data_IF_664637978380
#
_entry.id   IF_664637978380
#
_cell.length_a   1.000
_cell.length_b   1.000
_cell.length_c   1.000
_cell.angle_alpha   90.00
_cell.angle_beta   90.00
_cell.angle_gamma   90.00
#
_symmetry.space_group_name_H-M   'P 1'
#
loop_
_entity.id
_entity.type
_entity.pdbx_description
1 polymer ?
#
# COMPACT_ATOMS: atom_id res chain seq x y z
N UNK A 1 -21.39 -25.44 7.72
CA UNK A 1 -20.70 -24.60 7.02
C UNK A 1 -18.70 -23.78 7.39
N UNK A 2 -18.10 -24.93 6.61
CA UNK A 2 -16.83 -24.33 7.21
C UNK A 2 -16.32 -22.98 6.67
N UNK A 3 -15.76 -22.75 7.45
CA UNK A 3 -15.55 -20.85 7.05
C UNK A 3 -13.80 -21.02 6.20
N UNK A 4 -14.18 -20.83 4.88
CA UNK A 4 -13.15 -20.88 3.73
C UNK A 4 -12.31 -19.57 4.52
N UNK A 5 -12.59 -18.67 4.77
CA UNK A 5 -11.44 -17.76 4.97
C UNK A 5 -10.80 -18.44 6.20
N UNK A 6 -10.55 -19.48 7.13
CA UNK A 6 -9.21 -19.73 8.17
C UNK A 6 -8.84 -20.66 7.39
N UNK A 7 -9.11 -21.89 6.59
CA UNK A 7 -8.49 -22.38 5.70
C UNK A 7 -7.40 -21.49 4.42
N UNK A 8 -7.85 -20.66 3.89
CA UNK A 8 -6.73 -19.72 3.31
C UNK A 8 -5.21 -19.38 3.97
N UNK A 9 -5.65 -18.92 4.98
CA UNK A 9 -4.59 -18.36 6.44
C UNK A 9 -3.74 -19.73 6.45
N UNK A 10 -4.40 -20.74 7.06
CA UNK A 10 -3.85 -21.96 7.39
C UNK A 10 -3.31 -22.45 6.14
N UNK A 11 -3.72 -22.48 4.63
CA UNK A 11 -2.82 -22.82 3.45
C UNK A 11 -1.90 -22.01 3.36
N UNK A 12 -1.71 -20.74 3.57
CA UNK A 12 -0.73 -19.56 3.10
C UNK A 12 0.49 -19.75 4.31
N UNK A 13 -0.18 -19.96 5.52
CA UNK A 13 1.08 -20.01 6.77
C UNK A 13 1.70 -21.29 6.21
N UNK A 14 0.92 -22.39 5.76
CA UNK A 14 1.46 -23.76 5.54
C UNK A 14 2.62 -23.32 4.45
N UNK A 15 2.68 -23.23 3.15
CA UNK A 15 3.24 -22.62 2.44
C UNK A 15 4.49 -21.55 3.11
N UNK A 16 4.08 -21.05 3.71
CA UNK A 16 4.84 -19.94 4.48
C UNK A 16 5.87 -20.73 5.12
N UNK A 17 5.49 -21.64 5.87
CA UNK A 17 6.50 -22.74 6.51
C UNK A 17 7.33 -23.32 5.77
N UNK A 18 6.95 -23.91 4.42
CA UNK A 18 7.45 -24.72 3.45
C UNK A 18 8.36 -23.99 2.65
N UNK A 19 8.10 -22.63 2.36
CA UNK A 19 9.29 -21.58 2.02
C UNK A 19 10.42 -20.58 2.36
N UNK A 20 9.93 -21.46 4.08
CA UNK A 20 11.19 -20.64 5.08
C UNK A 20 10.75 -18.92 4.82
N UNK A 21 9.52 -18.35 4.79
CA UNK A 21 9.18 -16.91 4.44
C UNK A 21 8.11 -16.83 5.64
N UNK A 22 8.11 -16.36 6.95
CA UNK A 22 7.06 -16.20 7.87
C UNK A 22 6.21 -15.23 7.53
N UNK A 23 4.69 -15.48 7.84
CA UNK A 23 3.93 -13.91 7.25
C UNK A 23 4.40 -13.35 8.13
N UNK A 24 4.45 -13.05 9.45
CA UNK A 24 5.66 -12.17 10.24
C UNK A 24 6.19 -11.63 9.41
N UNK A 25 7.12 -11.84 9.07
CA UNK A 25 8.55 -11.22 8.51
C UNK A 25 8.29 -10.48 7.35
N UNK A 26 7.35 -10.85 6.79
CA UNK A 26 6.75 -10.58 5.30
C UNK A 26 5.92 -9.41 5.12
N UNK A 27 5.01 -9.25 6.60
CA UNK A 27 4.38 -7.98 6.89
C UNK A 27 5.19 -7.22 7.19
N UNK A 28 6.15 -7.41 8.08
CA UNK A 28 7.06 -6.70 8.71
C UNK A 28 7.90 -5.99 7.56
N UNK A 29 8.37 -6.60 6.97
CA UNK A 29 8.99 -5.95 5.72
C UNK A 29 8.24 -4.81 4.53
N UNK A 30 7.12 -5.84 4.45
CA UNK A 30 6.21 -4.55 3.68
C UNK A 30 6.08 -3.50 4.85
N UNK A 31 5.95 -3.30 5.74
CA UNK A 31 5.37 -2.22 6.60
C UNK A 31 6.56 -1.19 6.65
N UNK A 32 7.80 -1.93 6.79
CA UNK A 32 9.17 -1.11 6.89
C UNK A 32 9.15 -0.55 5.55
N UNK A 33 9.12 -1.27 4.47
CA UNK A 33 9.11 -0.68 3.27
C UNK A 33 7.89 0.36 2.89
N UNK A 34 6.81 0.34 3.19
CA UNK A 34 6.11 1.06 2.71
C UNK A 34 6.24 2.89 3.81
N UNK A 35 6.52 2.42 4.71
CA UNK A 35 6.60 3.68 5.56
C UNK A 35 8.59 4.48 4.79
N UNK A 36 8.90 3.32 4.43
CA UNK A 36 10.21 4.52 3.51
C UNK A 36 10.08 5.10 2.33
N UNK A 37 8.80 4.78 1.82
CA UNK A 37 8.39 5.87 0.60
C UNK A 37 8.55 7.42 1.40
N UNK A 38 8.96 7.68 0.13
CA UNK A 38 8.23 9.54 0.18
C UNK A 38 6.84 9.51 -0.56
N UNK A 39 5.73 9.98 0.49
CA UNK A 39 4.74 10.46 -0.11
C UNK A 39 3.71 11.54 0.34
N UNK A 40 3.50 12.45 -0.68
CA UNK A 40 2.59 13.91 -0.53
C UNK A 40 1.28 13.46 0.23
N UNK A 41 1.00 12.56 -0.01
CA UNK A 41 -0.70 12.36 1.00
C UNK A 41 -0.88 11.64 1.58
N UNK A 42 -1.86 10.94 2.88
CA UNK A 42 -2.42 10.04 3.07
C UNK A 42 -2.93 9.31 2.30
N UNK A 43 -3.39 9.87 1.32
CA UNK A 43 -4.10 9.08 -0.09
C UNK A 43 -3.32 8.46 -0.43
N UNK A 44 -1.79 9.06 -0.66
CA UNK A 44 -0.87 8.03 -2.03
C UNK A 44 -0.26 7.09 -1.04
N UNK A 45 -0.37 6.69 0.33
CA UNK A 45 0.03 5.99 1.38
C UNK A 45 -0.86 4.37 1.21
N UNK A 46 -2.31 4.99 1.62
CA UNK A 46 -2.86 4.30 1.43
C UNK A 46 -3.16 3.25 0.42
N UNK A 47 -2.95 4.42 -0.83
CA UNK A 47 -3.06 2.99 -2.27
C UNK A 47 -1.70 2.47 -2.27
N UNK A 48 -0.59 2.81 -2.40
CA UNK A 48 0.41 1.98 -1.70
C UNK A 48 0.09 0.38 -1.46
N UNK A 49 -0.52 0.72 -0.10
CA UNK A 49 -1.00 -0.74 0.50
C UNK A 49 -1.87 -1.08 0.08
N UNK A 50 -2.78 -0.65 -0.25
CA UNK A 50 -4.27 -1.56 -1.29
C UNK A 50 -3.57 -2.26 -2.34
N UNK A 51 -2.16 -1.34 -3.51
CA UNK A 51 -1.55 -1.86 -4.36
C UNK A 51 -0.82 -3.16 -3.48
N UNK A 52 -0.49 -3.49 -2.61
CA UNK A 52 0.67 -4.63 -1.85
C UNK A 52 -0.56 -5.68 -1.30
N UNK A 53 -2.11 -5.23 -1.48
CA UNK A 53 -3.16 -6.19 -0.96
C UNK A 53 -3.63 -6.70 0.19
N UNK A 54 -3.20 -5.18 1.12
CA UNK A 54 -3.78 -5.12 2.40
C UNK A 54 -4.95 -3.71 2.16
N UNK A 55 -6.03 -4.79 2.91
CA UNK A 55 -7.08 -3.73 3.37
C UNK A 55 -6.80 -2.87 4.47
N UNK A 56 -7.55 -2.18 4.69
CA UNK A 56 -7.52 -0.28 5.20
C UNK A 56 -9.06 -0.29 5.63
N UNK A 57 -9.48 0.05 6.84
CA UNK A 57 -9.98 0.86 7.34
C UNK A 57 -9.41 2.02 8.15
N UNK A 58 -10.48 2.63 7.94
CA UNK A 58 -10.16 4.27 8.89
C UNK A 58 -11.25 4.11 10.18
N UNK A 59 -10.51 4.30 11.39
CA UNK A 59 -11.43 4.55 12.75
C UNK A 59 -10.72 5.02 13.94
N UNK A 60 -11.67 6.24 14.03
CA UNK A 60 -11.36 7.29 14.75
C UNK A 60 -10.05 7.75 14.18
N UNK A 61 -8.96 8.61 14.79
CA UNK A 61 -7.31 9.00 14.67
C UNK A 61 -6.43 8.35 13.96
N UNK A 62 -7.13 7.44 13.34
CA UNK A 62 -6.06 6.32 12.61
C UNK A 62 -6.56 5.09 11.66
N UNK A 63 -5.47 4.42 10.74
CA UNK A 63 -6.02 3.74 9.70
C UNK A 63 -5.65 2.16 10.77
N UNK A 64 -6.33 1.68 10.59
CA UNK A 64 -6.52 0.09 10.83
C UNK A 64 -5.87 -0.85 9.42
N UNK A 65 -4.50 -1.45 9.01
CA UNK A 65 -3.91 -2.08 8.37
C UNK A 65 -4.38 -3.59 8.62
N UNK A 66 -4.96 -4.14 7.69
CA UNK A 66 -5.06 -5.81 7.30
C UNK A 66 -4.53 -6.64 6.49
N UNK A 67 -4.09 -7.64 6.81
CA UNK A 67 -3.74 -8.76 5.94
C UNK A 67 -4.02 -10.09 6.22
N UNK A 68 -4.25 -10.65 4.95
CA UNK A 68 -5.16 -11.86 5.59
C UNK A 68 -6.12 -11.66 6.58
N UNK A 69 -7.23 -10.76 6.68
CA UNK A 69 -8.57 -10.61 7.57
C UNK A 69 -7.90 -10.80 8.84
N UNK A 70 -6.08 -10.56 9.35
CA UNK A 70 -6.24 -10.31 10.66
C UNK A 70 -5.51 -8.73 10.76
N UNK A 71 -5.89 -7.91 11.73
CA UNK A 71 -5.22 -6.88 11.64
C UNK A 71 -3.66 -6.31 11.77
N UNK A 72 -2.63 -6.19 10.94
CA UNK A 72 -1.17 -6.25 10.54
C UNK A 72 -0.99 -5.29 11.83
N UNK A 73 -1.92 -4.06 11.89
CA UNK A 73 -0.78 -2.66 12.37
C UNK A 73 -2.08 -1.76 12.36
N UNK A 74 -1.95 -0.81 13.52
CA UNK A 74 -2.72 0.59 13.62
C UNK A 74 -1.38 1.31 12.97
N UNK A 75 -1.42 2.96 12.36
CA UNK A 75 -1.14 3.69 11.99
C UNK A 75 -2.08 4.87 12.80
N UNK A 76 -1.51 5.94 13.33
CA UNK A 76 -2.32 7.01 13.47
C UNK A 76 -2.21 8.04 12.34
N UNK A 77 -3.07 8.76 12.05
CA UNK A 77 -2.86 10.18 11.42
C UNK A 77 -1.97 11.03 11.34
N UNK A 78 -1.67 11.07 12.88
CA UNK A 78 -0.87 12.07 13.35
C UNK A 78 1.12 11.41 12.76
N UNK A 79 1.18 10.24 12.90
CA UNK A 79 2.13 9.49 12.39
C UNK A 79 2.30 9.68 11.11
N UNK A 80 1.37 9.52 10.13
CA UNK A 80 0.92 10.02 8.64
C UNK A 80 1.53 11.31 8.13
N UNK A 81 1.16 12.25 9.06
CA UNK A 81 1.42 13.80 9.06
C UNK A 81 2.92 14.29 9.70
N UNK A 82 3.39 13.58 10.37
CA UNK A 82 4.45 13.40 10.69
C UNK A 82 5.43 13.28 9.34
N UNK A 83 5.47 11.97 9.09
CA UNK A 83 5.78 11.63 7.81
C UNK A 83 5.90 12.51 6.51
N UNK A 84 4.83 12.36 6.43
CA UNK A 84 4.67 13.30 5.15
C UNK A 84 5.62 14.90 5.10
N UNK A 85 4.94 15.47 6.39
CA UNK A 85 5.71 16.71 6.47
C UNK A 85 7.78 16.54 7.03
N UNK A 86 8.34 15.42 6.99
CA UNK A 86 9.64 15.02 7.21
C UNK A 86 10.30 14.41 5.69
N UNK A 87 9.13 14.06 5.31
CA UNK A 87 9.49 13.68 3.92
C UNK A 87 9.16 14.69 2.83
N UNK A 88 9.96 15.69 2.28
CA UNK A 88 10.35 16.33 1.77
C UNK A 88 10.93 15.80 0.42
N UNK A 89 9.81 15.89 -0.86
CA UNK A 89 9.98 15.30 -2.11
C UNK A 89 11.23 16.01 -2.53
N UNK A 90 12.35 15.02 -2.89
CA UNK A 90 13.43 16.41 -3.76
C UNK A 90 13.45 16.55 -4.92
N UNK A 91 13.01 18.19 -5.01
CA UNK A 91 12.59 18.82 -6.79
C UNK A 91 13.86 18.34 -7.88
N UNK A 92 14.77 17.75 -7.90
CA UNK A 92 15.54 17.69 -8.85
C UNK A 92 14.32 16.19 -9.74
N UNK A 93 14.33 15.07 -8.42
CA UNK A 93 13.52 14.04 -9.27
C UNK A 93 12.27 13.88 -9.41
N UNK A 94 11.32 15.00 -8.61
CA UNK A 94 10.00 15.60 -9.35
C UNK A 94 10.28 15.86 -11.01
N UNK A 95 11.49 16.88 -11.21
CA UNK A 95 11.53 17.50 -12.29
C UNK A 95 12.13 16.37 -13.14
N UNK A 96 12.52 15.41 -13.01
CA UNK A 96 13.20 14.46 -13.91
C UNK A 96 11.79 13.38 -13.91
N UNK A 97 11.18 13.00 -13.10
CA UNK A 97 10.21 12.44 -13.64
C UNK A 97 9.08 13.27 -14.55
N UNK A 98 8.65 14.42 -14.02
CA UNK A 98 7.96 15.20 -15.51
C UNK A 98 8.62 15.06 -16.50
N UNK A 99 9.76 15.73 -16.79
CA UNK A 99 10.34 15.45 -17.71
C UNK A 99 9.99 14.40 -18.85
N UNK A 100 10.34 13.33 -18.18
CA UNK A 100 9.99 11.81 -18.41
C UNK A 100 8.60 11.63 -18.98
N UNK A 101 7.45 12.09 -18.64
CA UNK A 101 6.26 11.51 -19.11
C UNK A 101 5.71 13.28 -19.98
N UNK A 102 6.65 14.03 -19.97
CA UNK A 102 6.25 15.14 -20.89
C UNK A 102 6.90 14.59 -22.30
N UNK A 103 8.17 13.68 -22.07
CA UNK A 103 8.56 13.41 -23.57
C UNK A 103 7.86 11.97 -23.69
N UNK A 104 7.23 11.47 -23.04
CA UNK A 104 6.99 9.94 -23.54
C UNK A 104 5.05 10.64 -23.94
N UNK A 105 4.49 11.23 -23.52
CA UNK A 105 3.03 11.92 -23.84
C UNK A 105 3.19 12.17 -25.32
N UNK A 106 4.07 13.06 -25.96
CA UNK A 106 4.19 12.66 -27.56
C UNK A 106 4.16 11.80 -28.37
N UNK A 107 4.45 10.76 -27.88
CA UNK A 107 4.90 9.40 -28.60
C UNK A 107 3.63 8.61 -28.21
N UNK A 108 2.94 7.95 -26.98
CA UNK A 108 2.27 7.34 -26.21
C UNK A 108 0.84 7.90 -26.26
N UNK A 109 -0.10 6.82 -26.18
CA UNK A 109 -1.05 7.03 -26.08
C UNK A 109 -1.38 7.04 -24.57
N UNK A 110 -2.68 8.28 -24.21
CA UNK A 110 -2.45 8.55 -22.98
C UNK A 110 -3.92 8.37 -22.34
N UNK A 111 -4.92 7.90 -23.15
CA UNK A 111 -6.16 7.34 -22.74
C UNK A 111 -6.00 5.69 -22.01
N UNK A 112 -6.93 6.72 -20.88
CA UNK A 112 -7.05 5.00 -19.56
C UNK A 112 -8.27 4.19 -20.52
N UNK A 113 -7.92 2.99 -19.95
CA UNK A 113 -8.50 2.22 -20.69
C UNK A 113 -8.77 0.89 -19.08
N UNK A 114 -10.44 0.67 -19.22
CA UNK A 114 -10.45 -0.30 -17.54
C UNK A 114 -9.94 -1.61 -18.35
N UNK A 115 -9.19 -2.16 -17.29
CA UNK A 115 -8.63 -3.64 -17.21
C UNK A 115 -9.29 -4.26 -16.17
N UNK A 116 -10.02 -5.62 -16.87
CA UNK A 116 -10.81 -6.23 -16.19
C UNK A 116 -10.09 -7.96 -15.99
N UNK A 117 -10.57 -8.64 -14.27
CA UNK A 117 -9.79 -9.78 -14.43
C UNK A 117 -10.87 -10.34 -15.18
N UNK A 118 -9.78 -11.69 -15.87
CA UNK A 118 -10.53 -12.70 -16.93
C UNK A 118 -10.74 -13.78 -15.52
N UNK A 119 -12.42 -13.64 -15.70
CA UNK A 119 -13.00 -15.20 -15.38
C UNK A 119 -12.69 -16.66 -16.04
N UNK A 120 -12.85 -17.91 -15.20
CA UNK A 120 -12.80 -18.98 -16.00
C UNK A 120 -13.89 -18.85 -17.43
N UNK A 121 -13.70 -19.24 -18.29
CA UNK A 121 -14.53 -19.32 -19.65
C UNK A 121 -14.04 -18.30 -20.45
N UNK A 122 -13.04 -16.89 -20.35
CA UNK A 122 -12.88 -15.87 -21.03
C UNK A 122 -13.91 -14.42 -20.33
N UNK A 123 -14.68 -14.92 -19.14
CA UNK A 123 -16.22 -13.85 -18.81
C UNK A 123 -15.39 -12.96 -18.37
N UNK A 124 -15.46 -11.60 -18.64
CA UNK A 124 -15.01 -10.22 -17.75
C UNK A 124 -16.12 -10.64 -16.49
N UNK A 125 -14.88 -10.39 -15.52
CA UNK A 125 -14.88 -10.21 -14.74
C UNK A 125 -14.66 -8.68 -13.75
N UNK A 126 -14.36 -8.34 -12.52
CA UNK A 126 -14.63 -7.20 -11.69
C UNK A 126 -13.48 -6.38 -12.22
N UNK A 127 -13.82 -4.81 -12.85
CA UNK A 127 -12.85 -4.20 -12.63
C UNK A 127 -11.42 -4.08 -12.08
N UNK A 128 -10.63 -4.35 -12.41
CA UNK A 128 -9.07 -4.49 -11.64
C UNK A 128 -8.40 -3.26 -11.66
N UNK A 129 -8.46 -2.23 -12.21
CA UNK A 129 -7.70 -1.07 -12.36
C UNK A 129 -8.19 -0.48 -13.93
N UNK A 130 -6.95 0.71 -14.31
CA UNK A 130 -6.90 1.10 -15.58
C UNK A 130 -5.46 1.09 -16.25
N UNK A 131 -5.34 1.01 -17.39
CA UNK A 131 -3.83 1.27 -18.08
C UNK A 131 -4.41 2.41 -19.26
N UNK A 132 -3.10 2.64 -19.75
CA UNK A 132 -3.16 3.51 -20.71
C UNK A 132 -1.48 3.29 -21.75
N UNK A 133 -0.86 3.37 -23.07
CA UNK A 133 0.55 3.10 -23.27
C UNK A 133 1.32 3.58 -22.72
N UNK A 134 1.02 4.98 -22.66
CA UNK A 134 1.77 6.01 -21.72
C UNK A 134 2.15 5.01 -20.03
N UNK A 135 0.63 4.67 -19.44
CA UNK A 135 1.63 4.30 -18.30
C UNK A 135 2.01 2.43 -18.72
N UNK A 136 2.02 1.63 -19.66
CA UNK A 136 2.82 0.41 -19.83
C UNK A 136 3.94 0.88 -20.41
N UNK A 137 4.23 1.90 -21.28
CA UNK A 137 5.67 2.27 -21.33
C UNK A 137 6.71 3.11 -20.46
N UNK A 138 5.87 3.62 -19.77
CA UNK A 138 6.91 4.23 -18.25
C UNK A 138 6.96 3.01 -17.11
N UNK A 139 5.89 1.94 -16.89
CA UNK A 139 6.78 0.83 -16.48
C UNK A 139 7.49 -0.04 -16.93
N UNK A 140 7.43 -0.21 -18.23
CA UNK A 140 9.10 -1.03 -19.14
C UNK A 140 9.79 -0.53 -19.17
N UNK A 141 9.66 0.94 -19.09
CA UNK A 141 11.47 1.72 -19.75
C UNK A 141 12.10 2.16 -18.15
N UNK A 142 11.11 2.55 -17.30
CA UNK A 142 11.39 3.31 -16.52
C UNK A 142 10.92 2.35 -14.70
N UNK A 143 10.25 1.54 -15.28
CA UNK A 143 9.86 0.98 -13.90
C UNK A 143 8.67 1.92 -12.67
N UNK A 144 8.61 2.42 -13.79
CA UNK A 144 8.01 3.39 -13.19
C UNK A 144 6.10 3.07 -12.92
N UNK A 145 5.46 2.63 -11.84
CA UNK A 145 4.18 2.65 -12.12
C UNK A 145 3.44 3.60 -11.73
N UNK A 146 2.15 3.38 -13.23
CA UNK A 146 0.91 4.55 -12.96
C UNK A 146 -0.47 4.00 -12.47
N UNK A 147 -0.83 4.51 -10.96
CA UNK A 147 -1.96 4.51 -10.27
C UNK A 147 -3.07 5.53 -10.68
N UNK A 148 -4.06 5.10 -11.28
CA UNK A 148 -5.39 6.02 -11.67
C UNK A 148 -6.09 5.83 -10.85
N UNK A 149 -6.94 7.12 -10.36
CA UNK A 149 -8.35 7.35 -9.84
C UNK A 149 -9.31 7.38 -10.35
N UNK A 150 -10.26 6.83 -10.36
CA UNK A 150 -11.83 6.66 -10.85
C UNK A 150 -12.76 7.20 -9.81
N UNK A 151 -13.31 8.12 -10.04
CA UNK A 151 -14.61 8.38 -9.72
C UNK A 151 -15.69 7.07 -9.52
N UNK A 152 -16.88 7.51 -8.85
CA UNK A 152 -17.98 6.23 -8.82
C UNK A 152 -18.23 6.03 -10.45
N UNK A 153 -18.60 7.25 -11.34
CA UNK A 153 -19.18 6.43 -12.81
C UNK A 153 -18.30 5.92 -12.96
N UNK A 154 -16.77 5.70 -12.54
CA UNK A 154 -15.54 4.89 -13.48
C UNK A 154 -14.69 5.91 -14.35
N UNK A 155 -14.85 7.26 -14.47
CA UNK A 155 -14.14 8.08 -15.22
C UNK A 155 -12.96 8.41 -13.93
N UNK A 156 -11.70 8.30 -14.67
CA UNK A 156 -10.56 8.84 -14.04
C UNK A 156 -10.58 9.79 -14.03
N UNK A 157 -10.11 10.22 -12.93
CA UNK A 157 -9.98 12.08 -12.62
C UNK A 157 -8.56 12.32 -12.54
N UNK A 158 -8.24 11.55 -11.78
CA UNK A 158 -6.10 11.87 -11.44
C UNK A 158 -5.78 10.59 -11.41
N UNK A 159 -4.30 11.02 -11.06
CA UNK A 159 -3.17 10.10 -11.28
C UNK A 159 -2.41 9.85 -10.13
N UNK A 160 -1.85 8.77 -9.79
CA UNK A 160 -0.47 8.85 -9.53
C UNK A 160 0.64 8.24 -9.52
N UNK A 161 2.02 8.53 -9.76
CA UNK A 161 3.39 8.15 -10.10
C UNK A 161 3.48 7.36 -8.74
N UNK A 162 4.05 5.95 -9.33
CA UNK A 162 5.09 5.22 -8.18
C UNK A 162 6.79 4.89 -8.40
N UNK A 163 7.58 5.46 -8.07
CA UNK A 163 8.73 5.24 -8.62
C UNK A 163 9.45 4.06 -7.65
N UNK A 164 9.67 2.84 -7.37
CA UNK A 164 9.95 2.01 -6.54
C UNK A 164 11.33 2.12 -6.24
N UNK A 165 12.50 2.60 -7.50
CA UNK A 165 13.85 2.76 -7.69
C UNK A 165 14.33 3.56 -6.23
N UNK A 166 13.50 4.90 -6.39
CA UNK A 166 13.22 5.90 -5.31
C UNK A 166 12.84 5.75 -4.53
N UNK A 167 11.26 5.07 -4.16
CA UNK A 167 10.78 5.12 -3.08
C UNK A 167 9.99 6.32 -3.21
N UNK A 168 9.43 6.70 -4.29
CA UNK A 168 8.50 7.94 -4.17
C UNK A 168 7.19 7.65 -4.63
N UNK A 169 6.14 8.34 -4.22
CA UNK A 169 4.87 7.95 -4.47
C UNK A 169 4.45 10.20 -4.74
N UNK A 170 4.41 10.51 -6.10
CA UNK A 170 4.06 11.78 -6.30
C UNK A 170 2.35 11.62 -7.13
N UNK A 171 2.08 12.69 -6.67
CA UNK A 171 0.78 13.03 -7.35
C UNK A 171 0.88 14.17 -8.71
N UNK A 172 -0.57 14.58 -9.09
CA UNK A 172 -0.39 14.87 -10.15
C UNK A 172 -0.56 16.74 -9.70
N UNK A 173 -0.57 16.88 -8.46
CA UNK A 173 -0.39 17.93 -7.78
C UNK A 173 1.10 18.96 -8.21
N UNK A 174 1.78 18.00 -8.50
CA UNK A 174 3.49 18.60 -8.26
C UNK A 174 3.98 17.74 -9.77
N UNK A 175 3.67 16.52 -10.59
CA UNK A 175 4.25 16.19 -11.62
C UNK A 175 3.46 17.38 -13.15
N UNK A 176 2.43 16.55 -13.48
CA UNK A 176 1.44 17.37 -14.75
C UNK A 176 -0.14 17.68 -14.67
N UNK A 177 -0.95 18.70 -14.79
CA UNK A 177 -1.97 18.43 -14.32
C UNK A 177 -2.95 17.56 -15.25
N UNK A 178 -4.17 16.78 -14.35
CA UNK A 178 -4.75 15.57 -15.10
C UNK A 178 -5.04 15.58 -16.38
N UNK A 179 -5.40 16.89 -16.75
CA UNK A 179 -6.00 17.07 -18.13
C UNK A 179 -4.91 16.81 -19.37
N UNK A 180 -3.84 17.08 -18.89
CA UNK A 180 -2.42 17.18 -19.90
C UNK A 180 -2.10 15.54 -19.37
N UNK A 181 -1.85 14.97 -18.50
CA UNK A 181 -1.34 13.63 -18.13
C UNK A 181 -2.66 12.89 -18.84
N UNK A 182 -4.34 12.28 -18.86
CA UNK A 182 -4.98 11.24 -18.77
C UNK A 182 -5.47 12.06 -20.42
N UNK A 183 -5.06 12.99 -20.94
CA UNK A 183 -5.33 13.62 -22.16
C UNK A 183 -7.11 13.53 -22.27
N UNK A 184 -7.51 14.31 -23.53
CA UNK A 184 -9.21 14.86 -23.88
C UNK A 184 -9.93 13.49 -23.48
N UNK A 185 -10.07 12.20 -23.56
CA UNK A 185 -10.68 10.88 -23.68
C UNK A 185 -10.15 10.08 -22.69
N UNK A 186 -11.15 9.73 -21.67
CA UNK A 186 -11.36 8.77 -20.53
C UNK A 186 -12.28 7.95 -21.22
N UNK A 187 -11.76 6.43 -21.53
CA UNK A 187 -13.07 5.60 -21.39
C UNK A 187 -13.29 4.92 -19.91
N UNK A 188 -14.52 5.42 -19.80
CA UNK A 188 -15.71 5.27 -18.63
C UNK A 188 -15.36 4.07 -18.51
N UNK A 189 -15.48 3.25 -17.38
CA UNK A 189 -15.98 1.51 -17.34
C UNK A 189 -17.23 1.49 -17.20
N UNK A 190 -18.03 0.61 -18.20
CA UNK A 190 -19.23 0.10 -18.17
C UNK A 190 -19.54 0.18 -16.91
N UNK A 191 -21.15 0.72 -16.23
CA UNK A 191 -21.41 0.73 -14.85
C UNK A 191 -21.88 -0.62 -14.35
N UNK A 192 -20.67 -1.36 -13.90
CA UNK A 192 -20.49 -2.77 -13.13
C UNK A 192 -20.57 -2.04 -12.15
N UNK A 193 -21.19 -2.31 -10.97
CA UNK A 193 -20.96 -1.65 -9.09
C UNK A 193 -19.75 -1.82 -8.85
N UNK A 194 -18.94 -0.85 -9.35
CA UNK A 194 -17.88 -0.15 -8.07
C UNK A 194 -17.85 -0.55 -6.92
N UNK A 195 -17.83 -1.62 -6.58
CA UNK A 195 -17.68 -2.17 -4.94
C UNK A 195 -15.97 -1.12 -4.98
N UNK A 196 -15.94 -0.09 -5.03
CA UNK A 196 -15.12 0.53 -3.70
C UNK A 196 -15.12 -0.77 -2.70
N UNK A 197 -14.27 -1.21 -1.99
CA UNK A 197 -14.04 -1.51 -0.37
C UNK A 197 -14.27 -0.44 0.25
N UNK A 198 -15.80 -0.26 0.75
CA UNK A 198 -15.74 0.71 1.70
C UNK A 198 -15.29 -0.67 2.47
N UNK A 199 -14.66 0.01 4.10
CA UNK A 199 -14.51 -0.78 5.24
C UNK A 199 -16.36 -1.11 5.39
N UNK A 200 -16.56 -2.24 5.42
CA UNK A 200 -17.59 -2.96 5.87
C UNK A 200 -17.23 -2.55 7.51
N UNK A 201 -17.63 -1.88 8.55
CA UNK A 201 -17.43 -2.14 9.74
C UNK A 201 -18.36 -3.13 10.04
N UNK A 202 -17.13 -4.81 10.60
CA UNK A 202 -18.01 -5.78 10.92
C UNK A 202 -18.88 -5.18 12.32
N UNK A 203 -20.21 -4.53 11.80
CA UNK A 203 -21.20 -4.69 12.38
C UNK A 203 -21.25 -5.93 13.44
N UNK A 204 -21.08 -5.92 14.69
CA UNK A 204 -21.85 -7.29 15.47
C UNK A 204 -21.05 -8.14 15.99
N UNK A 205 -20.71 -7.85 17.66
CA UNK A 205 -19.96 -9.17 18.37
C UNK A 205 -18.22 -9.16 18.57
N UNK A 206 -17.69 -8.37 19.09
CA UNK A 206 -16.38 -8.63 19.51
C UNK A 206 -16.73 -9.43 20.71
N UNK A 207 -17.43 -10.75 21.03
CA UNK A 207 -16.91 -11.46 22.18
C UNK A 207 -15.45 -11.54 22.36
N UNK A 208 -14.87 -10.93 23.80
CA UNK A 208 -13.76 -10.90 24.62
C UNK A 208 -13.42 -12.67 24.30
N UNK A 209 -11.91 -12.62 23.69
CA UNK A 209 -11.10 -13.32 24.46
C UNK A 209 -9.82 -13.44 24.18
N UNK A 210 -8.80 -12.77 24.89
CA UNK A 210 -7.57 -13.13 25.07
C UNK A 210 -6.76 -12.08 25.57
N UNK A 211 -6.56 -11.65 26.94
CA UNK A 211 -5.61 -11.60 27.39
C UNK A 211 -3.56 -11.82 26.83
N UNK A 212 -3.45 -10.62 27.00
CA UNK A 212 -1.80 -10.52 27.31
C UNK A 212 -1.20 -10.15 25.75
N UNK A 213 -0.58 -9.15 25.41
CA UNK A 213 0.69 -8.54 25.37
C UNK A 213 0.79 -6.91 25.06
N UNK A 214 0.85 -6.71 26.41
CA UNK A 214 1.40 -4.91 26.20
C UNK A 214 3.02 -5.14 25.69
N UNK A 215 3.34 -4.87 24.92
CA UNK A 215 4.72 -4.63 24.57
C UNK A 215 4.48 -2.63 25.03
N UNK A 216 4.86 -2.24 26.34
CA UNK A 216 5.63 -1.17 26.73
C UNK A 216 6.53 -1.35 26.21
N UNK A 217 7.74 -0.27 25.59
CA UNK A 217 9.16 -0.17 25.50
C UNK A 217 8.91 0.66 27.13
N UNK A 218 9.44 0.06 28.02
CA UNK A 218 10.39 1.15 28.72
C UNK A 218 11.81 1.24 28.65
N UNK A 219 12.15 1.99 28.29
CA UNK A 219 13.73 3.25 28.91
C UNK A 219 14.24 1.62 29.98
N UNK A 220 15.15 0.85 29.42
CA UNK A 220 15.58 0.47 31.03
C UNK A 220 17.13 0.92 31.00
N UNK A 221 17.37 2.13 31.43
CA UNK A 221 18.64 2.47 32.41
C UNK A 221 18.73 1.51 33.37
N UNK A 222 19.82 0.41 33.09
CA UNK A 222 20.81 -0.04 34.52
C UNK A 222 21.19 -1.11 33.83
N UNK A 223 22.19 -0.88 32.75
CA UNK A 223 23.09 -2.07 32.54
C UNK A 223 24.86 -1.49 33.22
N UNK A 224 24.89 -2.46 35.00
CA UNK A 224 25.58 -1.73 35.54
C UNK A 224 26.09 -2.71 36.77
N UNK A 225 25.45 -4.13 36.83
CA UNK A 225 26.07 -5.34 37.54
C UNK A 225 26.72 -6.72 37.16
N UNK A 226 26.81 -7.07 36.27
CA UNK A 226 27.56 -7.82 35.90
C UNK A 226 29.16 -7.72 35.59
N UNK A 227 29.69 -7.33 36.45
CA UNK A 227 31.39 -8.06 36.71
C UNK A 227 31.02 -8.87 38.24
N UNK A 228 31.38 -10.15 38.20
CA UNK A 228 32.05 -10.94 38.67
C UNK A 228 31.75 -11.43 40.22
N UNK A 229 31.08 -12.67 41.11
CA UNK A 229 31.42 -12.77 42.31
C UNK A 229 32.12 -13.99 42.06
N UNK A 230 33.00 -14.59 43.12
CA UNK A 230 33.45 -15.57 43.48
C UNK A 230 34.65 -15.86 43.20
N UNK A 231 35.92 -16.10 44.32
CA UNK A 231 36.42 -17.21 45.02
C UNK A 231 36.76 -16.93 46.38
N UNK A 232 35.65 -17.65 46.93
CA UNK A 232 36.53 -18.14 48.53
C UNK A 232 37.22 -19.66 48.66
N UNK A 233 38.39 -19.46 48.91
CA UNK A 233 38.92 -20.79 49.62
C UNK A 233 39.74 -20.23 51.32
N UNK A 234 39.26 -20.92 52.22
CA UNK A 234 40.13 -21.34 53.74
C UNK A 234 41.60 -21.07 53.45
N UNK A 235 42.15 -20.53 54.77
CA UNK A 235 42.48 -21.05 56.27
C UNK A 235 42.32 -19.47 56.84
#
# INVERSE_FOLDING_TARGET
MISNSFDRYRSVEAIARITGNSIEDTILRDRTEALSYHFQSREAFMRLLQRRRYRLSEEGSGLNVYKYRRLVTRVTFTELDALIAGNFSIPAEENRIKNIITDAIKNHDRTAEPVYRTLSGDRRGRLSGYRSDLSDYLEEKFGIETVYLADESGAVRDYFIIDPARKQILGSSVLLAPEVFLGAETRAAEAQSFSYFPAEPAAGHVRQIFSGFNISISDDADDASLYHKKKNRNT
#
